data_IF_100340378260
#
_entry.id   IF_100340378260
#
_cell.length_a   1.000
_cell.length_b   1.000
_cell.length_c   1.000
_cell.angle_alpha   90.00
_cell.angle_beta   90.00
_cell.angle_gamma   90.00
#
_symmetry.space_group_name_H-M   'P 1'
#
loop_
_entity.id
_entity.type
_entity.pdbx_description
1 polymer ?
#
# COMPACT_ATOMS: atom_id res chain seq x y z
N UNK A 1 3.13 -3.76 -32.54
CA UNK A 1 3.91 -3.76 -31.68
C UNK A 1 3.76 -4.38 -30.51
N UNK A 2 4.02 -5.59 -30.43
CA UNK A 2 3.62 -6.81 -28.90
C UNK A 2 5.01 -6.49 -28.52
N UNK A 3 4.01 -6.00 -27.05
CA UNK A 3 5.24 -5.40 -26.27
C UNK A 3 5.75 -7.00 -25.01
N UNK A 4 7.62 -7.14 -25.57
CA UNK A 4 7.90 -8.30 -24.37
C UNK A 4 7.43 -8.29 -23.21
N UNK A 5 6.24 -7.63 -22.05
CA UNK A 5 5.90 -7.68 -21.08
C UNK A 5 6.09 -9.48 -20.37
N UNK A 6 5.79 -10.19 -20.73
CA UNK A 6 5.79 -11.27 -20.21
C UNK A 6 6.97 -11.80 -19.18
N UNK A 7 7.76 -11.82 -19.93
CA UNK A 7 9.24 -12.27 -19.43
C UNK A 7 9.73 -11.65 -18.69
N UNK A 8 9.96 -10.30 -19.00
CA UNK A 8 9.52 -9.27 -17.17
C UNK A 8 9.82 -9.46 -16.51
N UNK A 9 7.89 -9.74 -16.27
CA UNK A 9 6.82 -10.03 -15.67
C UNK A 9 7.28 -11.44 -14.66
N UNK A 10 7.51 -12.34 -15.26
CA UNK A 10 8.12 -13.75 -14.75
C UNK A 10 9.52 -13.36 -14.09
N UNK A 11 10.51 -12.78 -14.41
CA UNK A 11 11.72 -12.48 -14.19
C UNK A 11 11.78 -11.32 -13.17
N UNK A 12 10.66 -10.75 -12.58
CA UNK A 12 10.92 -9.33 -11.12
C UNK A 12 10.07 -10.80 -10.59
N UNK A 13 8.93 -11.73 -10.65
CA UNK A 13 7.99 -12.48 -10.33
C UNK A 13 9.26 -13.40 -9.09
N UNK A 14 10.11 -13.60 -10.05
CA UNK A 14 11.45 -14.85 -9.76
C UNK A 14 12.44 -13.84 -8.47
N UNK A 15 13.09 -12.73 -9.08
CA UNK A 15 13.17 -12.29 -7.99
C UNK A 15 12.69 -11.84 -7.25
N UNK A 16 11.75 -11.35 -7.00
CA UNK A 16 10.91 -11.17 -5.95
C UNK A 16 10.82 -12.20 -5.13
N UNK A 17 10.15 -13.43 -5.62
CA UNK A 17 10.08 -14.92 -4.78
C UNK A 17 11.53 -15.15 -4.30
N UNK A 18 12.72 -14.77 -5.23
CA UNK A 18 13.83 -15.43 -4.54
C UNK A 18 14.39 -14.69 -3.35
N UNK A 19 14.01 -13.12 -3.59
CA UNK A 19 14.44 -12.32 -2.20
C UNK A 19 13.34 -12.41 -0.71
N UNK A 20 12.53 -12.73 -1.41
CA UNK A 20 11.18 -12.94 -0.46
C UNK A 20 11.86 -14.90 0.18
N UNK A 21 12.14 -15.66 -0.31
CA UNK A 21 12.82 -17.18 0.19
C UNK A 21 13.93 -17.08 0.56
N UNK A 22 14.69 -15.80 0.46
CA UNK A 22 16.16 -15.49 1.10
C UNK A 22 15.73 -14.97 2.44
N UNK A 23 15.41 -14.08 2.41
CA UNK A 23 14.22 -13.49 4.12
C UNK A 23 13.71 -14.32 4.59
N UNK A 24 12.76 -15.69 3.83
CA UNK A 24 12.70 -17.05 5.26
C UNK A 24 13.48 -17.86 5.39
N UNK A 25 14.62 -18.02 4.07
CA UNK A 25 15.82 -18.83 4.59
C UNK A 25 16.58 -18.40 5.62
N UNK A 26 16.87 -16.87 5.73
CA UNK A 26 17.81 -16.70 7.15
C UNK A 26 16.79 -17.36 8.14
N UNK A 27 15.31 -17.20 8.19
CA UNK A 27 14.85 -17.80 9.31
C UNK A 27 15.00 -18.82 10.00
N UNK A 28 16.06 -20.03 9.03
CA UNK A 28 16.09 -21.30 9.68
C UNK A 28 17.39 -21.33 10.62
N UNK A 29 18.05 -20.53 10.94
CA UNK A 29 19.02 -20.24 11.86
C UNK A 29 18.50 -19.80 13.17
N UNK A 30 18.86 -21.35 14.53
CA UNK A 30 18.63 -21.36 15.09
C UNK A 30 18.72 -19.96 16.65
N UNK A 31 19.45 -19.36 16.65
CA UNK A 31 20.36 -17.95 17.80
C UNK A 31 19.48 -16.90 17.57
N UNK A 32 18.76 -16.38 16.66
CA UNK A 32 18.35 -14.94 16.67
C UNK A 32 16.73 -14.78 16.04
N UNK A 33 15.90 -14.09 16.97
CA UNK A 33 15.00 -13.71 16.73
C UNK A 33 14.45 -13.03 15.09
N UNK A 34 13.52 -13.69 14.48
CA UNK A 34 13.99 -13.96 12.66
C UNK A 34 13.08 -12.38 12.73
N UNK A 35 14.09 -11.36 11.75
CA UNK A 35 13.41 -10.19 11.55
C UNK A 35 11.86 -10.11 10.53
N UNK A 36 10.94 -9.48 11.42
CA UNK A 36 10.23 -9.01 10.84
C UNK A 36 9.57 -8.93 9.32
N UNK A 37 8.67 -9.26 8.66
CA UNK A 37 8.38 -8.85 7.45
C UNK A 37 7.26 -7.61 7.49
N UNK A 38 7.48 -7.12 6.89
CA UNK A 38 6.82 -5.61 6.43
C UNK A 38 6.54 -5.30 5.47
N UNK A 39 5.04 -5.38 4.74
CA UNK A 39 4.55 -5.29 3.80
C UNK A 39 3.99 -3.56 4.29
N UNK A 40 4.32 -2.80 3.38
CA UNK A 40 3.94 -0.96 3.48
C UNK A 40 2.86 -1.68 2.08
N UNK A 41 1.70 -1.31 2.48
CA UNK A 41 0.82 -1.59 1.36
C UNK A 41 0.08 -0.26 0.90
N UNK A 42 0.39 0.06 -0.65
CA UNK A 42 0.01 1.44 -1.41
C UNK A 42 -1.17 0.87 -1.79
N UNK A 43 -2.54 1.50 -1.65
CA UNK A 43 -3.48 1.09 -1.72
C UNK A 43 -3.49 1.08 -3.72
N UNK A 44 -4.48 0.23 -4.04
CA UNK A 44 -4.60 -0.29 -5.92
C UNK A 44 -2.93 -0.52 -6.72
N UNK A 45 -1.86 -1.21 -5.91
CA UNK A 45 -1.14 -1.56 -6.59
C UNK A 45 -0.80 -3.22 -6.47
N UNK A 46 -2.16 -3.43 -6.66
CA UNK A 46 -2.21 -5.46 -6.65
C UNK A 46 -1.92 -5.85 -5.27
N UNK A 47 -1.74 -4.97 -3.80
CA UNK A 47 -1.33 -5.78 -3.01
C UNK A 47 -2.13 -6.72 -2.26
N UNK A 48 -3.38 -6.76 -2.53
CA UNK A 48 -4.25 -7.73 -1.64
C UNK A 48 -3.79 -9.17 -2.05
N UNK A 49 -3.70 -9.44 -3.59
CA UNK A 49 -2.93 -10.14 -3.97
C UNK A 49 -1.70 -11.12 -3.05
N UNK A 50 -0.26 -10.33 -3.03
CA UNK A 50 0.36 -10.30 -2.30
C UNK A 50 0.51 -10.32 -0.77
N UNK A 51 -0.50 -9.96 -0.16
CA UNK A 51 -1.01 -10.37 1.02
C UNK A 51 -1.24 -11.30 1.12
N UNK A 52 -2.27 -12.24 0.36
CA UNK A 52 -2.49 -13.34 0.34
C UNK A 52 -1.15 -14.72 0.55
N UNK A 53 -0.27 -14.25 -0.69
CA UNK A 53 0.65 -15.11 -1.02
C UNK A 53 1.82 -15.30 0.47
N UNK A 54 2.20 -14.09 0.30
CA UNK A 54 2.88 -13.56 1.63
C UNK A 54 2.25 -14.23 3.51
N UNK A 55 1.37 -13.78 3.50
CA UNK A 55 0.15 -14.30 4.82
C UNK A 55 0.31 -16.07 4.75
N UNK A 56 0.26 -16.70 3.65
CA UNK A 56 0.09 -18.08 4.18
C UNK A 56 1.45 -18.90 4.41
N UNK A 57 2.64 -17.82 4.19
CA UNK A 57 3.96 -18.15 4.83
C UNK A 57 4.15 -17.80 6.43
N UNK A 58 3.41 -17.58 7.33
CA UNK A 58 3.53 -17.47 8.46
C UNK A 58 2.20 -17.74 9.07
N UNK A 59 2.33 -18.52 10.51
CA UNK A 59 1.22 -18.41 11.46
C UNK A 59 0.60 -17.58 11.46
N UNK A 60 -1.09 -18.00 11.28
CA UNK A 60 -2.33 -16.32 11.19
C UNK A 60 -1.89 -15.45 12.75
N UNK A 61 -1.56 -16.33 14.30
CA UNK A 61 -1.29 -15.25 15.35
C UNK A 61 0.03 -14.19 14.95
N UNK A 62 1.04 -14.63 14.04
CA UNK A 62 2.00 -14.18 13.58
C UNK A 62 2.20 -13.16 12.67
N UNK A 63 0.62 -12.79 12.07
CA UNK A 63 0.51 -11.52 11.07
C UNK A 63 -0.26 -10.50 11.82
N UNK A 64 -0.05 -9.45 11.86
CA UNK A 64 -0.84 -8.07 12.21
C UNK A 64 -1.18 -7.78 10.46
N UNK A 65 -2.70 -7.58 10.26
CA UNK A 65 -3.01 -7.20 9.33
C UNK A 65 -3.53 -5.58 9.02
N UNK A 66 -3.69 -4.90 8.03
CA UNK A 66 -4.39 -3.69 8.12
C UNK A 66 -4.05 -2.78 9.33
N UNK A 67 -2.52 -2.42 9.66
CA UNK A 67 -1.84 -1.97 10.52
C UNK A 67 -2.55 -0.40 10.56
N UNK A 68 -2.92 0.30 9.60
CA UNK A 68 -3.56 1.53 9.71
C UNK A 68 -5.30 1.92 10.06
N UNK A 69 -5.89 0.50 10.72
CA UNK A 69 -6.82 0.54 11.48
C UNK A 69 -6.54 0.42 12.76
N UNK A 70 -7.90 1.12 13.45
CA UNK A 70 -7.70 1.80 14.57
C UNK A 70 -7.30 0.07 16.02
N UNK A 71 -7.85 -0.44 15.41
CA UNK A 71 -7.78 -2.06 16.12
C UNK A 71 -6.25 -2.43 16.56
N UNK A 72 -5.45 -2.47 15.16
CA UNK A 72 -4.16 -2.79 14.49
C UNK A 72 -3.20 -2.05 14.63
N UNK A 73 -3.41 -0.56 15.00
CA UNK A 73 -2.73 0.68 15.22
C UNK A 73 -2.62 0.50 16.87
N UNK A 74 -3.47 -0.01 17.47
CA UNK A 74 -3.10 0.36 18.96
C UNK A 74 -2.13 -1.00 19.43
N UNK A 75 -1.82 -2.23 18.64
CA UNK A 75 -0.98 -3.60 18.46
C UNK A 75 0.19 -3.02 18.36
N UNK A 76 1.29 -3.42 19.32
CA UNK A 76 2.60 -3.41 18.94
C UNK A 76 3.31 -4.63 18.37
N UNK A 77 3.47 -3.66 17.15
CA UNK A 77 4.26 -4.43 15.39
C UNK A 77 5.49 -5.42 16.12
N UNK A 78 6.13 -5.10 17.16
CA UNK A 78 7.59 -6.20 17.57
C UNK A 78 6.93 -7.44 17.55
N UNK A 79 5.65 -7.45 17.89
CA UNK A 79 4.95 -9.27 17.96
C UNK A 79 4.42 -9.80 17.14
N UNK A 80 5.03 -9.25 16.17
CA UNK A 80 4.48 -10.17 14.96
C UNK A 80 5.54 -10.00 13.85
N UNK A 81 5.39 -11.48 13.11
CA UNK A 81 6.59 -11.41 12.16
C UNK A 81 6.14 -11.08 10.53
N UNK A 82 4.80 -11.14 10.31
CA UNK A 82 4.25 -10.51 8.97
C UNK A 82 3.65 -9.38 9.73
N UNK A 83 3.58 -8.03 9.13
CA UNK A 83 2.87 -6.92 9.44
C UNK A 83 2.46 -6.57 7.83
N UNK A 84 1.50 -5.65 7.87
CA UNK A 84 0.40 -5.02 6.57
C UNK A 84 -0.46 -4.26 6.75
N UNK A 85 -0.66 -3.31 5.76
CA UNK A 85 -1.16 -2.05 5.96
C UNK A 85 -0.59 -0.71 5.31
N UNK A 86 -2.12 0.03 5.25
CA UNK A 86 -2.06 1.18 4.34
C UNK A 86 -1.36 2.23 5.39
N UNK A 87 -0.13 2.08 5.73
CA UNK A 87 0.94 3.00 6.02
C UNK A 87 1.58 3.55 5.53
N UNK A 88 2.32 4.69 5.73
CA UNK A 88 3.59 5.28 5.49
C UNK A 88 4.83 4.82 5.78
N UNK A 89 5.90 5.41 5.32
CA UNK A 89 6.86 4.76 6.16
C UNK A 89 7.74 5.22 7.45
N UNK A 90 6.69 6.54 7.84
CA UNK A 90 6.70 6.52 9.07
C UNK A 90 6.40 5.93 9.91
N UNK A 91 5.83 4.97 9.90
CA UNK A 91 5.56 3.50 10.77
C UNK A 91 6.63 2.91 10.99
N UNK A 92 7.59 2.52 10.34
CA UNK A 92 8.98 2.31 10.95
C UNK A 92 9.65 2.21 12.26
N UNK A 93 9.09 3.51 12.70
CA UNK A 93 9.54 4.31 13.89
C UNK A 93 8.89 3.25 14.79
N UNK A 94 7.97 2.13 14.78
CA UNK A 94 7.27 1.85 15.85
C UNK A 94 8.37 0.43 15.83
N UNK A 95 8.79 -0.63 15.30
CA UNK A 95 10.01 -1.15 15.18
C UNK A 95 11.27 -0.69 16.21
N UNK A 96 11.41 -1.82 17.05
CA UNK A 96 12.69 -2.05 17.64
C UNK A 96 14.14 -2.70 16.90
N UNK A 97 13.52 -3.04 16.47
CA UNK A 97 14.60 -3.55 14.99
C UNK A 97 13.88 -3.29 13.83
N UNK A 98 14.59 -2.54 12.65
CA UNK A 98 14.30 -2.35 11.13
C UNK A 98 14.30 -3.79 10.54
N UNK A 99 12.44 -3.97 10.39
CA UNK A 99 11.84 -5.02 9.22
C UNK A 99 12.48 -4.97 7.99
N UNK A 100 12.38 -6.12 7.01
CA UNK A 100 12.50 -6.16 5.99
C UNK A 100 11.13 -5.80 5.42
N UNK A 101 11.47 -4.56 4.61
CA UNK A 101 10.10 -3.37 4.25
C UNK A 101 10.22 -3.98 2.59
N UNK A 102 8.99 -4.27 2.00
CA UNK A 102 8.53 -5.02 1.16
C UNK A 102 7.52 -4.27 0.62
N UNK A 103 7.22 -3.29 -0.66
CA UNK A 103 6.43 -2.80 -0.99
C UNK A 103 6.12 -2.80 -2.76
N UNK A 104 4.82 -2.10 -3.44
CA UNK A 104 4.89 -2.66 -4.89
C UNK A 104 4.44 -1.51 -5.16
N UNK A 105 4.99 -1.04 -6.38
CA UNK A 105 4.63 0.53 -7.50
C UNK A 105 4.40 0.03 -8.54
N UNK A 106 2.92 0.59 -9.10
CA UNK A 106 2.38 0.82 -10.12
C UNK A 106 3.08 2.33 -10.73
N UNK A 107 2.90 2.13 -12.67
CA UNK A 107 2.48 3.19 -12.95
C UNK A 107 1.61 4.54 -12.50
N UNK A 108 1.89 5.63 -12.20
CA UNK A 108 1.06 6.12 -11.44
C UNK A 108 -0.40 6.64 -12.02
N UNK A 109 -0.71 6.83 -13.40
CA UNK A 109 -1.93 7.27 -14.12
C UNK A 109 -3.09 5.79 -13.50
N UNK A 110 -2.33 4.36 -13.75
CA UNK A 110 -2.87 3.29 -13.68
C UNK A 110 -3.44 2.94 -12.67
N UNK A 111 -2.80 3.32 -11.37
CA UNK A 111 -3.25 3.34 -9.71
C UNK A 111 -4.13 4.38 -9.72
N UNK A 112 -4.13 5.40 -10.33
CA UNK A 112 -5.06 6.50 -10.05
C UNK A 112 -6.37 6.47 -10.95
N UNK A 113 -6.57 5.61 -11.91
CA UNK A 113 -7.59 5.16 -12.80
C UNK A 113 -8.15 3.58 -11.83
N UNK A 114 -7.56 3.12 -11.35
CA UNK A 114 -7.75 2.14 -10.92
C UNK A 114 -8.66 2.33 -9.64
N UNK A 115 -8.50 3.69 -8.89
CA UNK A 115 -8.66 4.29 -7.82
C UNK A 115 -10.11 4.74 -7.93
N UNK A 116 -10.16 5.50 -9.14
CA UNK A 116 -11.57 6.30 -9.32
C UNK A 116 -12.33 5.04 -9.88
N UNK A 117 -12.11 4.02 -10.77
CA UNK A 117 -12.96 2.83 -11.09
C UNK A 117 -13.69 2.24 -9.99
N UNK A 118 -12.70 1.99 -8.82
CA UNK A 118 -12.85 1.17 -7.47
C UNK A 118 -13.93 1.99 -7.02
N UNK A 119 -13.97 3.45 -6.44
CA UNK A 119 -14.62 4.29 -5.74
C UNK A 119 -16.20 4.35 -6.78
N UNK A 120 -15.81 4.44 -7.95
CA UNK A 120 -17.38 4.12 -8.86
C UNK A 120 -18.09 2.97 -8.66
N UNK A 121 -17.26 1.81 -8.50
CA UNK A 121 -18.04 0.41 -8.44
C UNK A 121 -18.99 -0.02 -6.80
N UNK A 122 -19.01 1.12 -6.52
CA UNK A 122 -19.83 0.97 -5.56
C UNK A 122 -21.10 1.96 -5.38
N UNK A 123 -22.04 1.54 -4.58
CA UNK A 123 -22.80 3.14 -4.04
C UNK A 123 -22.08 3.34 -2.77
N UNK A 124 -22.65 4.73 -2.78
CA UNK A 124 -22.18 5.60 -1.43
C UNK A 124 -21.96 4.74 -0.07
N UNK A 125 -23.49 4.00 0.19
CA UNK A 125 -24.12 3.35 1.12
C UNK A 125 -22.87 2.18 1.76
N UNK A 126 -22.40 1.57 0.14
CA UNK A 126 -21.28 0.31 -0.13
C UNK A 126 -20.08 1.00 0.78
N UNK A 127 -19.81 2.18 0.01
CA UNK A 127 -18.46 2.68 0.18
C UNK A 127 -18.28 3.41 1.61
N UNK A 128 -19.61 3.70 2.65
CA UNK A 128 -19.40 4.55 3.60
C UNK A 128 -19.66 3.56 4.60
N UNK A 129 -19.90 1.85 3.98
CA UNK A 129 -19.54 0.63 4.88
C UNK A 129 -18.32 -0.19 4.92
N UNK A 130 -17.83 0.12 3.65
CA UNK A 130 -16.79 -0.34 3.73
C UNK A 130 -15.67 0.31 4.19
N UNK A 131 -15.85 1.65 4.45
CA UNK A 131 -14.60 2.68 5.39
C UNK A 131 -14.80 2.40 6.85
N UNK A 132 -16.59 2.63 6.86
CA UNK A 132 -16.22 2.12 8.68
C UNK A 132 -15.63 0.99 9.08
N UNK A 133 -15.67 -0.42 8.47
CA UNK A 133 -15.14 -1.41 8.60
C UNK A 133 -13.87 -1.58 8.62
N UNK A 134 -13.47 -0.61 7.60
CA UNK A 134 -11.61 -0.54 7.32
C UNK A 134 -11.06 0.34 8.47
N UNK A 135 -11.87 1.11 8.72
CA UNK A 135 -11.03 2.14 9.76
C UNK A 135 -10.32 3.41 9.22
N UNK A 136 -10.76 3.33 7.98
CA UNK A 136 -10.31 4.08 6.99
C UNK A 136 -11.10 4.95 6.63
N UNK A 137 -11.35 5.83 7.72
CA UNK A 137 -12.33 6.73 7.96
C UNK A 137 -12.91 7.34 6.77
N UNK A 138 -13.76 7.68 5.96
CA UNK A 138 -14.02 7.26 4.38
C UNK A 138 -13.71 8.74 3.92
N UNK A 139 -12.51 8.56 3.47
CA UNK A 139 -12.63 9.94 2.82
C UNK A 139 -13.38 10.87 2.04
N UNK A 140 -14.23 11.64 2.68
CA UNK A 140 -15.45 12.43 2.40
C UNK A 140 -15.20 12.90 0.72
N UNK A 141 -13.93 13.31 -0.06
CA UNK A 141 -13.43 13.17 -1.08
C UNK A 141 -13.94 11.83 -1.82
N UNK A 142 -14.07 10.64 -1.44
CA UNK A 142 -14.31 9.37 -2.09
C UNK A 142 -15.60 9.30 -2.37
N UNK A 143 -16.72 9.54 -1.53
CA UNK A 143 -17.85 9.80 -0.85
C UNK A 143 -18.61 10.46 -2.09
N UNK A 144 -18.23 12.04 -1.68
CA UNK A 144 -18.28 12.91 -2.72
C UNK A 144 -18.51 12.63 -4.13
N UNK A 145 -17.21 11.44 -4.73
CA UNK A 145 -16.76 11.24 -6.07
C UNK A 145 -18.23 10.65 -6.34
N UNK A 146 -18.08 9.36 -5.52
CA UNK A 146 -18.62 8.49 -6.04
C UNK A 146 -20.71 9.11 -6.07
N UNK A 147 -20.83 9.73 -5.36
CA UNK A 147 -22.03 10.46 -5.20
C UNK A 147 -22.72 10.98 -6.63
N UNK A 148 -21.94 11.56 -7.12
CA UNK A 148 -21.80 12.62 -8.61
C UNK A 148 -21.86 11.46 -9.54
N UNK A 149 -21.73 10.68 -9.63
CA UNK A 149 -21.90 9.17 -10.99
C UNK A 149 -21.24 10.07 -12.05
N UNK A 150 -20.22 10.53 -12.10
CA UNK A 150 -19.58 10.95 -13.18
C UNK A 150 -18.79 10.35 -13.94
N UNK A 151 -18.28 10.47 -15.55
CA UNK A 151 -17.36 9.92 -15.92
C UNK A 151 -16.14 10.40 -15.35
N UNK A 152 -15.31 9.76 -16.08
CA UNK A 152 -13.65 10.40 -15.71
C UNK A 152 -14.00 11.72 -16.04
N UNK A 153 -13.53 11.87 -17.31
CA UNK A 153 -13.79 12.96 -18.46
C UNK A 153 -14.54 13.59 -17.54
N UNK A 154 -15.45 13.95 -17.33
CA UNK A 154 -16.77 14.91 -16.76
C UNK A 154 -15.93 15.63 -15.48
N UNK A 155 -16.11 14.36 -14.64
CA UNK A 155 -15.31 14.41 -12.98
C UNK A 155 -14.30 15.40 -13.69
N UNK A 156 -12.85 15.41 -14.35
CA UNK A 156 -11.71 15.85 -14.38
C UNK A 156 -12.08 17.76 -15.11
N UNK A 157 -13.14 17.41 -15.46
CA UNK A 157 -13.25 19.37 -16.32
C UNK A 157 -14.18 19.65 -15.15
N UNK A 158 -15.09 19.14 -14.33
CA UNK A 158 -16.30 19.96 -13.63
C UNK A 158 -15.14 20.11 -12.08
N UNK A 159 -14.79 19.31 -11.66
CA UNK A 159 -14.27 19.18 -10.40
C UNK A 159 -12.50 19.05 -10.47
N UNK A 160 -11.97 20.24 -10.99
CA UNK A 160 -10.72 19.98 -10.96
C UNK A 160 -9.50 20.31 -10.42
N UNK A 161 -9.94 20.77 -8.66
CA UNK A 161 -9.42 20.79 -7.34
C UNK A 161 -9.66 19.17 -6.24
N UNK A 162 -10.49 18.73 -6.78
CA UNK A 162 -11.10 17.35 -6.09
C UNK A 162 -10.22 16.30 -6.69
N UNK A 163 -10.25 16.26 -8.21
CA UNK A 163 -9.72 15.13 -8.77
C UNK A 163 -8.09 15.15 -8.71
N UNK A 164 -7.54 16.82 -8.71
CA UNK A 164 -5.87 16.68 -8.12
C UNK A 164 -5.66 15.98 -6.71
N UNK A 165 -6.67 16.63 -6.09
CA UNK A 165 -6.43 16.00 -4.33
C UNK A 165 -6.82 14.06 -4.45
N UNK A 166 -7.63 13.95 -5.23
CA UNK A 166 -7.87 12.36 -5.81
C UNK A 166 -6.94 11.52 -5.85
N UNK A 167 -6.12 12.55 -7.33
CA UNK A 167 -5.42 11.54 -7.80
C UNK A 167 -3.87 11.93 -7.64
N UNK A 168 -3.57 12.64 -6.31
CA UNK A 168 -2.68 13.00 -5.52
C UNK A 168 -1.65 11.46 -5.42
N UNK A 169 -0.47 12.38 -5.65
CA UNK A 169 1.33 11.33 -5.54
C UNK A 169 1.16 10.35 -4.11
N UNK A 170 0.46 9.40 -4.01
CA UNK A 170 -0.03 8.91 -2.84
C UNK A 170 1.63 7.76 -3.01
N UNK A 171 1.49 7.15 -3.87
CA UNK A 171 3.34 6.74 -3.79
C UNK A 171 4.12 7.34 -2.99
N UNK A 172 4.48 8.04 -3.66
CA UNK A 172 5.29 9.35 -2.94
C UNK A 172 5.58 9.49 -1.81
N UNK A 173 4.00 9.47 -1.20
CA UNK A 173 4.01 10.28 0.24
C UNK A 173 3.94 8.95 1.26
N UNK A 174 3.62 7.86 1.20
CA UNK A 174 4.07 6.58 1.58
C UNK A 174 4.92 6.57 1.42
N UNK A 175 6.49 6.96 0.69
CA UNK A 175 7.59 6.19 0.87
C UNK A 175 8.25 7.47 1.34
N UNK A 176 7.72 8.46 1.12
CA UNK A 176 8.28 10.03 2.08
C UNK A 176 8.09 9.63 3.56
N UNK A 177 7.17 9.18 4.18
CA UNK A 177 6.43 9.21 5.73
C UNK A 177 5.78 10.00 5.50
N UNK A 178 4.93 11.12 4.92
CA UNK A 178 4.37 12.07 4.55
C UNK A 178 2.73 12.00 4.21
N UNK A 179 2.24 11.06 5.09
CA UNK A 179 0.64 11.33 4.36
C UNK A 179 -0.36 12.26 4.21
N UNK A 180 -0.47 12.86 3.70
CA UNK A 180 -1.42 13.93 3.09
C UNK A 180 -0.60 15.12 3.52
N UNK A 181 0.39 15.97 2.72
CA UNK A 181 0.84 17.12 2.90
C UNK A 181 1.22 17.94 1.56
N UNK A 182 1.04 18.83 0.77
CA UNK A 182 1.89 19.94 0.12
C UNK A 182 2.39 19.49 -1.60
N UNK A 183 3.49 20.62 -1.81
CA UNK A 183 4.01 20.51 -3.54
C UNK A 183 4.81 19.12 -3.26
N UNK A 184 4.62 18.37 -4.01
CA UNK A 184 5.14 16.85 -3.62
C UNK A 184 6.43 16.53 -3.90
N UNK A 185 6.98 17.86 -5.16
CA UNK A 185 8.01 17.82 -6.01
C UNK A 185 9.23 17.33 -4.30
N UNK A 186 8.57 18.38 -3.74
CA UNK A 186 10.12 18.42 -2.53
C UNK A 186 10.53 17.10 -1.62
N UNK A 187 9.21 15.89 -1.25
CA UNK A 187 9.80 15.02 -1.35
C UNK A 187 9.70 13.92 -2.22
N UNK A 188 10.10 13.78 -3.36
CA UNK A 188 10.25 12.72 -4.66
C UNK A 188 11.51 12.36 -4.61
N UNK A 189 12.63 13.10 -4.16
CA UNK A 189 13.78 12.64 -3.63
C UNK A 189 14.11 11.66 -2.67
N UNK A 190 12.88 12.36 -1.70
CA UNK A 190 13.16 11.83 -0.13
C UNK A 190 12.40 10.15 -0.57
N UNK A 191 11.52 10.21 -0.92
CA UNK A 191 10.53 9.27 -1.71
C UNK A 191 11.63 7.88 -2.38
N UNK A 192 12.94 8.46 -3.17
CA UNK A 192 13.44 7.35 -3.81
C UNK A 192 14.42 7.54 -3.14
N UNK A 193 14.93 7.72 -1.96
CA UNK A 193 15.91 8.22 -1.45
C UNK A 193 15.40 6.94 -0.33
N UNK A 194 14.63 7.04 0.23
CA UNK A 194 13.69 5.69 1.15
C UNK A 194 13.17 4.20 0.04
N UNK A 195 12.90 4.16 -1.16
CA UNK A 195 13.06 3.22 -2.03
C UNK A 195 14.00 2.49 -1.84
N UNK A 196 15.13 3.42 -1.87
CA UNK A 196 16.60 2.46 -1.94
C UNK A 196 16.85 1.36 -0.39
N UNK A 197 16.10 1.81 0.39
CA UNK A 197 16.53 1.01 1.59
C UNK A 197 15.26 0.22 2.42
N UNK A 198 14.45 0.11 1.31
CA UNK A 198 13.11 -1.02 1.13
C UNK A 198 13.72 -2.11 0.94
#
# INVERSE_FOLDING_TARGET
>A
MEFRSEGLFQMLLDQVSRRVREILKGRRSATASPTPLFFMHIPKNAGTSLIYLLANRFPAEACLFYADRPVSQAQDPNQFQFISGHVALQYLERFRRRPNVVTFLRHPLDRAMSRYYFTQSFTPEQLQETYRQTGQGGSATALRIAEQRLDLSDFLRREPELSRAFFSNAQTCYLAGVPNMGDVREYVSQACENLTRC
#
